data_IF_548667512526
#
_entry.id   IF_548667512526
#
_cell.length_a   1.000
_cell.length_b   1.000
_cell.length_c   1.000
_cell.angle_alpha   90.00
_cell.angle_beta   90.00
_cell.angle_gamma   90.00
#
_symmetry.space_group_name_H-M   'P 1'
#
loop_
_entity.id
_entity.type
_entity.pdbx_description
1 polymer ?
#
# COMPACT_ATOMS: atom_id res chain seq x y z
N UNK A 1 -32.34 -45.36 -0.86
CA UNK A 1 -31.22 -44.76 -2.44
C UNK A 1 -32.14 -43.63 -2.95
N UNK A 2 -31.06 -42.41 -2.56
CA UNK A 2 -30.15 -42.19 -1.66
C UNK A 2 -30.00 -40.94 -1.45
N UNK A 3 -29.48 -41.05 0.04
CA UNK A 3 -28.93 -39.54 0.68
C UNK A 3 -27.73 -38.94 -0.10
N UNK A 4 -27.66 -38.63 -0.92
CA UNK A 4 -26.21 -38.80 -2.06
C UNK A 4 -26.47 -37.40 -2.80
N UNK A 5 -27.62 -36.42 -2.08
CA UNK A 5 -27.43 -34.59 -2.47
C UNK A 5 -27.01 -33.61 -1.37
N UNK A 6 -26.86 -34.30 -0.18
CA UNK A 6 -26.55 -33.58 1.28
C UNK A 6 -24.72 -33.68 0.99
N UNK A 7 -23.95 -34.49 0.79
CA UNK A 7 -22.73 -34.61 1.28
C UNK A 7 -22.10 -33.43 0.18
N UNK A 8 -22.58 -33.04 -1.01
CA UNK A 8 -21.44 -32.28 -2.22
C UNK A 8 -21.62 -30.99 -1.21
N UNK A 9 -22.18 -30.29 -1.14
CA UNK A 9 -22.20 -28.70 -0.50
C UNK A 9 -20.98 -28.17 0.67
N UNK A 10 -20.26 -28.99 1.18
CA UNK A 10 -19.70 -28.65 1.77
C UNK A 10 -17.87 -28.73 2.16
N UNK A 11 -17.81 -28.99 0.29
CA UNK A 11 -16.31 -28.67 0.12
C UNK A 11 -15.72 -27.32 -0.51
N UNK A 12 -16.75 -26.25 -0.55
CA UNK A 12 -16.26 -25.06 -0.73
C UNK A 12 -15.83 -24.51 0.11
N UNK A 13 -15.46 -24.43 1.20
CA UNK A 13 -14.65 -23.91 1.81
C UNK A 13 -13.01 -23.90 1.23
N UNK A 14 -13.44 -22.42 0.60
CA UNK A 14 -11.69 -22.14 -0.57
C UNK A 14 -11.31 -21.24 0.82
N UNK A 15 -10.65 -22.30 1.70
CA UNK A 15 -9.56 -22.06 2.68
C UNK A 15 -9.18 -20.46 1.38
N UNK A 16 -9.11 -19.60 2.26
CA UNK A 16 -8.11 -18.00 1.68
C UNK A 16 -6.38 -18.52 1.76
N UNK A 17 -6.03 -18.90 1.03
CA UNK A 17 -4.91 -19.00 0.80
C UNK A 17 -4.00 -17.91 1.30
N UNK A 18 -3.69 -18.09 2.56
CA UNK A 18 -2.59 -17.27 3.58
C UNK A 18 -1.64 -17.77 2.59
N UNK A 19 -1.15 -16.59 1.42
CA UNK A 19 0.01 -16.81 0.91
C UNK A 19 1.12 -16.27 1.54
N UNK A 20 1.60 -17.45 2.09
CA UNK A 20 2.76 -17.30 3.18
C UNK A 20 3.57 -16.36 2.67
N UNK A 21 3.90 -15.23 2.78
CA UNK A 21 5.13 -14.07 2.65
C UNK A 21 6.21 -14.88 2.59
N UNK A 22 6.51 -15.77 2.53
CA UNK A 22 7.59 -16.23 2.65
C UNK A 22 8.06 -17.31 1.63
N UNK A 23 9.71 -17.83 1.33
CA UNK A 23 10.03 -18.51 0.10
C UNK A 23 10.28 -20.20 1.22
N UNK A 24 10.75 -21.34 0.67
CA UNK A 24 10.76 -22.52 1.34
C UNK A 24 11.44 -22.35 2.21
N UNK A 25 12.95 -21.56 2.12
CA UNK A 25 13.41 -21.58 3.02
C UNK A 25 13.59 -20.46 4.29
N UNK A 26 12.36 -19.90 4.45
CA UNK A 26 12.01 -19.05 5.51
C UNK A 26 12.37 -17.78 5.75
N UNK A 27 12.44 -17.53 4.24
CA UNK A 27 12.94 -15.72 3.92
C UNK A 27 11.90 -15.07 3.29
N UNK A 28 11.47 -13.42 3.96
CA UNK A 28 10.38 -12.96 3.37
C UNK A 28 10.66 -12.48 1.36
N UNK A 29 9.48 -12.46 0.68
CA UNK A 29 9.36 -12.66 -0.54
C UNK A 29 9.95 -10.98 -1.01
N UNK A 30 10.15 -11.08 -1.99
CA UNK A 30 10.80 -9.45 -2.55
C UNK A 30 9.71 -8.67 -2.28
N UNK A 31 9.86 -6.94 -2.16
CA UNK A 31 8.80 -6.20 -1.31
C UNK A 31 8.57 -6.41 -0.12
N UNK A 32 9.25 -7.17 0.47
CA UNK A 32 8.63 -7.35 1.60
C UNK A 32 10.02 -7.43 3.07
N UNK A 33 9.56 -7.26 4.48
CA UNK A 33 10.75 -7.29 5.35
C UNK A 33 10.52 -8.25 6.65
N UNK A 34 11.86 -9.05 6.72
CA UNK A 34 11.06 -9.42 8.46
C UNK A 34 10.67 -8.75 9.38
N UNK A 35 9.58 -8.95 10.10
CA UNK A 35 9.29 -8.27 11.40
C UNK A 35 9.24 -9.06 12.63
N UNK A 36 9.68 -9.41 13.32
CA UNK A 36 9.88 -10.56 14.29
C UNK A 36 9.72 -11.92 13.25
N UNK A 37 8.74 -12.49 13.36
CA UNK A 37 8.14 -13.83 12.96
C UNK A 37 7.28 -13.72 11.42
N UNK A 38 6.76 -12.30 11.48
CA UNK A 38 5.94 -11.94 10.24
C UNK A 38 6.78 -11.37 8.88
N UNK A 39 6.34 -11.52 7.63
CA UNK A 39 7.06 -11.12 6.76
C UNK A 39 5.75 -9.88 6.32
N UNK A 40 6.15 -8.66 6.55
CA UNK A 40 5.34 -7.18 6.35
C UNK A 40 5.80 -7.05 4.54
N UNK A 41 4.65 -6.37 3.94
CA UNK A 41 5.19 -5.43 3.05
C UNK A 41 6.48 -4.19 3.30
N UNK A 42 7.27 -3.53 2.64
CA UNK A 42 7.86 -2.61 2.49
C UNK A 42 7.19 -1.51 2.56
N UNK A 43 7.76 -0.09 3.55
CA UNK A 43 6.98 1.04 2.93
C UNK A 43 7.06 2.34 1.91
N UNK A 44 6.05 2.94 1.90
CA UNK A 44 6.02 3.58 0.39
C UNK A 44 7.32 4.70 0.42
N UNK A 45 7.71 4.11 -1.04
CA UNK A 45 9.15 5.01 -1.48
C UNK A 45 10.11 3.86 -1.09
N UNK A 46 10.20 2.86 -0.62
CA UNK A 46 10.99 1.56 -0.43
C UNK A 46 10.87 0.40 -1.12
N UNK A 47 11.86 -0.03 -1.90
CA UNK A 47 11.49 -1.80 -2.47
C UNK A 47 12.42 -2.35 -2.22
N UNK A 48 12.52 -3.80 -2.42
CA UNK A 48 13.80 -5.11 -2.71
C UNK A 48 13.15 -5.86 -1.32
N UNK A 49 14.86 -6.82 -1.49
CA UNK A 49 14.53 -7.95 -0.17
C UNK A 49 14.87 -6.56 1.30
N UNK A 50 13.92 -7.24 2.13
CA UNK A 50 14.13 -6.56 3.34
C UNK A 50 13.60 -4.92 3.21
N UNK A 51 13.25 -4.18 1.96
CA UNK A 51 12.84 -2.76 2.20
C UNK A 51 14.14 -1.91 2.02
N UNK A 52 15.52 -2.44 1.58
CA UNK A 52 16.50 -1.85 1.76
C UNK A 52 16.94 -0.72 0.52
N UNK A 53 16.45 -0.96 -0.46
CA UNK A 53 16.14 -0.24 -1.69
C UNK A 53 15.13 1.09 -2.13
N UNK A 54 15.56 2.25 -1.70
CA UNK A 54 14.86 3.56 -2.04
C UNK A 54 14.31 3.69 -3.55
N UNK A 55 12.62 4.01 -4.20
CA UNK A 55 12.63 4.28 -4.60
C UNK A 55 13.37 5.11 -5.55
N UNK A 56 14.06 5.18 -7.28
CA UNK A 56 15.29 6.05 -7.83
C UNK A 56 13.91 6.77 -8.58
N UNK A 57 14.71 7.98 -8.86
CA UNK A 57 13.84 9.13 -9.59
C UNK A 57 13.97 8.35 -10.85
N UNK A 58 12.43 8.75 -11.83
CA UNK A 58 11.64 9.18 -11.87
C UNK A 58 10.55 8.65 -10.65
N UNK A 59 10.53 7.76 -10.20
CA UNK A 59 9.31 7.12 -9.49
C UNK A 59 9.05 7.14 -7.96
N UNK A 60 8.07 7.01 -7.43
CA UNK A 60 7.70 7.05 -6.12
C UNK A 60 6.68 6.10 -5.54
N UNK A 61 6.21 6.43 -4.25
CA UNK A 61 4.58 5.52 -3.54
C UNK A 61 5.15 4.15 -3.15
N UNK A 62 4.20 3.56 -3.69
CA UNK A 62 4.12 2.09 -2.86
C UNK A 62 4.49 1.43 -4.15
N UNK A 63 5.84 0.70 -3.42
CA UNK A 63 6.81 -0.07 -5.04
C UNK A 63 6.88 0.37 -5.96
N UNK A 64 7.24 1.95 -5.53
CA UNK A 64 7.78 2.75 -6.98
C UNK A 64 6.67 2.66 -8.22
N UNK A 65 5.60 2.33 -8.29
CA UNK A 65 4.38 2.65 -9.03
C UNK A 65 4.30 4.23 -9.69
N UNK A 66 4.26 5.08 -8.64
CA UNK A 66 3.71 6.28 -9.19
C UNK A 66 5.52 6.65 -10.08
N UNK A 67 5.07 8.05 -10.89
CA UNK A 67 5.99 8.72 -11.72
C UNK A 67 6.00 9.79 -11.14
N UNK A 68 7.14 10.64 -10.73
CA UNK A 68 7.13 12.21 -10.51
C UNK A 68 7.64 12.75 -11.99
N UNK A 69 6.95 13.82 -12.15
CA UNK A 69 6.87 14.86 -13.98
C UNK A 69 7.83 16.61 -13.37
N UNK A 70 8.63 15.96 -12.22
CA UNK A 70 9.59 17.23 -11.62
C UNK A 70 11.54 16.91 -11.64
N UNK A 71 11.88 17.76 -11.64
CA UNK A 71 13.43 17.49 -11.08
C UNK A 71 14.04 17.13 -10.10
N UNK A 72 12.94 17.25 -9.22
CA UNK A 72 13.21 16.97 -7.32
C UNK A 72 12.63 16.76 -6.70
N UNK A 73 12.09 14.65 -7.07
CA UNK A 73 10.97 13.64 -6.60
C UNK A 73 11.51 13.34 -5.57
N UNK A 74 10.56 13.39 -4.02
CA UNK A 74 10.90 12.71 -3.56
C UNK A 74 10.29 11.13 -3.36
N UNK A 75 10.96 10.07 -2.75
CA UNK A 75 10.33 8.72 -3.06
C UNK A 75 9.41 8.37 -2.56
N UNK A 76 8.68 8.93 -1.04
CA UNK A 76 7.24 8.55 -0.85
C UNK A 76 6.49 9.67 -1.20
N UNK A 77 6.76 11.09 -1.75
CA UNK A 77 5.63 11.94 -1.56
C UNK A 77 5.63 12.42 -3.02
N UNK A 78 6.27 11.97 -4.13
CA UNK A 78 6.78 12.46 -5.51
C UNK A 78 6.85 13.71 -5.21
N UNK A 79 6.89 14.55 -5.99
CA UNK A 79 6.96 16.35 -6.55
C UNK A 79 6.45 16.82 -5.19
N UNK A 80 7.59 17.37 -4.46
CA UNK A 80 7.04 18.31 -3.26
C UNK A 80 7.32 20.01 -3.80
N UNK A 81 6.02 20.13 -4.15
CA UNK A 81 5.67 21.44 -4.39
C UNK A 81 5.37 22.67 -3.42
N UNK A 82 6.77 23.18 -3.38
CA UNK A 82 7.08 24.23 -2.25
C UNK A 82 6.20 25.59 -2.56
N UNK A 83 4.97 24.91 -2.48
CA UNK A 83 3.88 26.26 -2.61
C UNK A 83 3.19 26.04 -0.91
N UNK A 84 3.74 26.98 -0.10
CA UNK A 84 4.19 27.71 1.13
C UNK A 84 2.94 29.17 1.24
N UNK A 85 1.91 28.79 0.60
CA UNK A 85 0.65 29.58 0.83
C UNK A 85 -0.13 29.16 1.69
N UNK A 86 0.30 29.73 2.64
CA UNK A 86 -0.36 28.96 3.98
C UNK A 86 -2.03 29.78 3.71
N UNK A 87 -2.91 29.03 3.16
CA UNK A 87 -3.99 29.40 3.04
C UNK A 87 -4.46 28.01 3.11
N UNK A 88 -4.13 26.77 3.50
CA UNK A 88 -4.67 25.52 3.99
C UNK A 88 -3.49 24.99 4.78
N UNK A 89 -4.44 25.17 6.70
CA UNK A 89 -3.30 24.65 7.21
C UNK A 89 -4.02 23.25 7.48
N UNK A 90 -3.47 21.97 7.10
CA UNK A 90 -3.48 21.03 6.86
C UNK A 90 -1.98 20.34 8.21
N UNK A 91 -1.62 21.34 8.63
CA UNK A 91 -1.33 21.00 10.16
C UNK A 91 -2.42 20.04 11.44
N UNK A 92 -3.13 19.63 11.44
CA UNK A 92 -3.64 19.00 12.08
C UNK A 92 -2.66 18.04 12.72
N UNK A 93 -2.00 18.57 13.80
CA UNK A 93 -0.92 17.72 15.23
C UNK A 93 -2.76 17.33 15.84
N UNK A 94 -2.94 16.20 16.07
CA UNK A 94 -4.06 15.30 17.07
C UNK A 94 -4.23 16.45 18.16
N UNK A 95 -5.56 16.91 17.99
CA UNK A 95 -6.29 18.13 18.43
C UNK A 95 -7.55 18.14 18.60
N UNK A 96 -8.39 16.50 18.66
CA UNK A 96 -9.54 16.48 18.45
C UNK A 96 -10.77 17.90 17.96
N UNK A 97 -11.05 17.91 16.63
CA UNK A 97 -12.61 18.10 16.10
C UNK A 97 -12.71 17.31 14.74
N UNK A 98 -14.13 17.01 15.02
CA UNK A 98 -14.98 15.63 14.02
C UNK A 98 -14.92 15.70 12.46
N UNK A 99 -14.09 15.06 12.00
CA UNK A 99 -14.57 14.61 10.52
C UNK A 99 -15.48 14.55 9.93
N UNK A 100 -16.32 15.56 9.37
CA UNK A 100 -17.52 15.17 8.55
C UNK A 100 -16.92 14.92 7.15
N UNK A 101 -16.89 13.92 7.13
CA UNK A 101 -16.53 13.30 5.37
C UNK A 101 -18.21 13.88 4.48
N UNK A 102 -17.97 14.91 3.74
CA UNK A 102 -18.69 15.07 2.75
C UNK A 102 -17.72 15.40 1.88
N UNK A 103 -17.86 14.30 0.83
CA UNK A 103 -17.53 13.87 -0.57
C UNK A 103 -17.59 14.80 -1.52
N UNK A 104 -17.17 15.42 -2.38
CA UNK A 104 -16.92 16.15 -3.32
C UNK A 104 -16.13 15.51 -4.91
N UNK A 105 -16.91 15.16 -5.82
CA UNK A 105 -16.40 14.20 -7.07
C UNK A 105 -16.01 15.69 -7.68
N UNK A 106 -15.15 16.11 -8.21
CA UNK A 106 -15.41 16.85 -9.88
C UNK A 106 -13.97 16.46 -10.59
N UNK A 107 -14.13 15.61 -11.40
CA UNK A 107 -13.40 15.61 -12.61
C UNK A 107 -14.24 16.49 -13.53
N UNK A 108 -13.83 17.47 -13.91
CA UNK A 108 -13.64 18.00 -15.23
C UNK A 108 -12.41 17.97 -15.99
N UNK A 109 -12.49 17.61 -16.77
CA UNK A 109 -11.89 17.57 -18.29
C UNK A 109 -12.52 17.86 -19.77
N UNK A 110 -12.18 18.78 -20.26
CA UNK A 110 -12.67 19.27 -21.65
C UNK A 110 -13.52 18.59 -22.29
#
# INVERSE_FOLDING_TARGET
MPLLQVLCIRLSIKAARNKTRTKPNGDCIFNSYKDGDLCRDCPTGYYGTNCTDKCKHPTFGRLCSETCDCSVCHHILGCISTAVNIADASTTALTGTSFTFTGIRHVLSP
#
